data_IF_871046364751
#
_entry.id   IF_871046364751
#
_cell.length_a   1.000
_cell.length_b   1.000
_cell.length_c   1.000
_cell.angle_alpha   90.00
_cell.angle_beta   90.00
_cell.angle_gamma   90.00
#
_symmetry.space_group_name_H-M   'P 1'
#
loop_
_entity.id
_entity.type
_entity.pdbx_description
1 polymer ?
#
# COMPACT_ATOMS: atom_id res chain seq x y z
N UNK A 1 -30.86 45.42 -45.35
CA UNK A 1 -32.25 45.13 -45.34
C UNK A 1 -33.00 44.67 -44.19
N UNK A 2 -33.89 45.09 -43.61
CA UNK A 2 -35.13 44.78 -42.88
C UNK A 2 -36.16 43.82 -43.10
N UNK A 3 -35.85 42.67 -42.85
CA UNK A 3 -37.32 41.68 -43.13
C UNK A 3 -38.22 42.58 -42.16
N UNK A 4 -39.58 42.88 -42.70
CA UNK A 4 -40.98 42.95 -42.43
C UNK A 4 -42.15 41.77 -42.84
N UNK A 5 -42.48 41.08 -42.88
CA UNK A 5 -43.44 40.03 -42.87
C UNK A 5 -43.46 38.81 -41.93
N UNK A 6 -44.59 38.36 -41.82
CA UNK A 6 -45.20 37.39 -40.56
C UNK A 6 -44.49 36.26 -40.68
N UNK A 7 -43.83 35.91 -41.98
CA UNK A 7 -43.35 34.33 -42.07
C UNK A 7 -41.61 35.10 -41.95
N UNK A 8 -41.55 35.50 -42.12
CA UNK A 8 -39.61 36.14 -41.39
C UNK A 8 -38.44 35.58 -41.97
N UNK A 9 -39.07 34.18 -42.71
CA UNK A 9 -37.60 33.66 -43.28
C UNK A 9 -36.90 34.16 -44.15
N UNK A 10 -35.49 33.55 -44.16
CA UNK A 10 -34.20 34.17 -44.97
C UNK A 10 -33.24 33.11 -45.36
N UNK A 11 -33.29 32.97 -46.84
CA UNK A 11 -32.54 31.73 -47.61
C UNK A 11 -31.43 32.75 -48.59
N UNK A 12 -30.35 32.08 -47.77
CA UNK A 12 -29.32 32.11 -48.53
C UNK A 12 -28.77 31.37 -49.21
N UNK A 13 -28.68 31.34 -50.59
CA UNK A 13 -28.66 30.50 -51.79
C UNK A 13 -29.60 29.23 -51.70
N UNK A 14 -30.71 29.38 -51.20
CA UNK A 14 -31.95 29.00 -51.32
C UNK A 14 -32.99 29.14 -51.56
N UNK A 15 -34.00 29.09 -51.92
CA UNK A 15 -35.27 29.53 -52.73
C UNK A 15 -36.33 28.89 -51.85
N UNK A 16 -36.13 27.76 -51.14
CA UNK A 16 -36.94 26.48 -49.64
C UNK A 16 -36.43 27.03 -48.95
N UNK A 17 -36.20 28.11 -48.05
CA UNK A 17 -35.89 27.72 -46.62
C UNK A 17 -36.56 27.10 -45.81
N UNK A 18 -35.81 26.09 -44.31
CA UNK A 18 -36.68 25.21 -44.12
C UNK A 18 -36.92 25.92 -42.59
N UNK A 19 -36.02 26.67 -41.98
CA UNK A 19 -35.61 27.29 -40.81
C UNK A 19 -35.42 29.26 -41.07
N UNK A 20 -35.93 30.17 -39.90
CA UNK A 20 -35.73 31.25 -40.21
C UNK A 20 -35.09 32.00 -40.74
N UNK A 21 -33.40 31.62 -40.42
CA UNK A 21 -31.98 31.64 -41.76
C UNK A 21 -31.88 29.83 -42.09
N UNK A 22 -31.80 29.88 -43.11
CA UNK A 22 -31.48 28.74 -43.97
C UNK A 22 -30.18 28.91 -45.01
N UNK A 23 -28.93 28.93 -44.67
CA UNK A 23 -28.22 29.07 -45.38
C UNK A 23 -27.18 27.79 -46.18
N UNK A 24 -27.29 27.71 -47.78
CA UNK A 24 -26.96 26.60 -47.94
C UNK A 24 -25.22 26.81 -48.49
N UNK A 25 -24.18 26.89 -47.44
CA UNK A 25 -23.05 26.77 -48.01
C UNK A 25 -22.59 27.38 -46.72
N UNK A 26 -20.86 27.68 -46.53
CA UNK A 26 -20.45 28.40 -45.20
C UNK A 26 -20.54 29.35 -44.87
N UNK A 27 -20.89 29.88 -44.27
CA UNK A 27 -20.80 31.30 -43.05
C UNK A 27 -19.92 32.12 -42.69
N UNK A 28 -19.42 33.23 -43.16
CA UNK A 28 -18.57 33.69 -42.33
C UNK A 28 -18.50 34.86 -41.45
N UNK A 29 -18.40 34.89 -40.54
CA UNK A 29 -18.44 36.10 -40.28
C UNK A 29 -17.09 37.25 -39.54
N UNK A 30 -17.40 38.79 -39.82
CA UNK A 30 -15.98 39.64 -39.43
C UNK A 30 -15.65 39.87 -37.92
N UNK A 31 -16.99 39.55 -37.23
CA UNK A 31 -17.19 39.63 -35.87
C UNK A 31 -17.82 38.35 -35.17
N UNK A 32 -18.57 38.48 -34.14
CA UNK A 32 -18.62 37.69 -32.84
C UNK A 32 -20.50 37.04 -33.22
N UNK A 33 -20.74 35.68 -33.18
CA UNK A 33 -21.88 34.95 -32.88
C UNK A 33 -22.11 35.19 -31.33
N UNK A 34 -22.89 36.41 -31.00
CA UNK A 34 -23.42 36.57 -29.40
C UNK A 34 -24.64 35.48 -29.58
N UNK A 35 -24.60 34.53 -28.55
CA UNK A 35 -25.77 33.49 -28.29
C UNK A 35 -26.80 34.30 -27.44
N UNK A 36 -26.12 35.09 -26.16
CA UNK A 36 -26.57 36.03 -25.48
C UNK A 36 -25.91 35.22 -24.06
N UNK A 37 -25.86 35.57 -22.78
CA UNK A 37 -25.57 35.16 -21.57
C UNK A 37 -26.05 34.22 -20.72
N UNK A 38 -27.42 33.43 -21.28
CA UNK A 38 -27.51 32.49 -20.56
C UNK A 38 -28.64 31.32 -21.89
N UNK A 39 -27.99 31.24 -22.64
CA UNK A 39 -28.35 30.59 -23.98
C UNK A 39 -27.91 28.85 -24.04
N UNK A 40 -28.49 28.02 -23.62
CA UNK A 40 -28.29 26.52 -24.12
C UNK A 40 -29.24 26.60 -25.38
N UNK A 41 -28.21 27.01 -26.56
CA UNK A 41 -28.58 26.65 -28.16
C UNK A 41 -28.15 25.44 -28.97
N UNK A 42 -29.17 25.04 -29.49
CA UNK A 42 -29.17 23.77 -30.41
C UNK A 42 -28.36 24.04 -31.77
N UNK A 43 -27.54 23.43 -31.76
CA UNK A 43 -27.02 23.31 -33.26
C UNK A 43 -27.02 22.62 -34.10
N UNK A 44 -27.58 21.68 -33.82
CA UNK A 44 -28.07 20.89 -34.77
C UNK A 44 -29.03 20.37 -34.85
N UNK A 45 -29.81 19.70 -36.00
CA UNK A 45 -30.95 19.00 -36.17
C UNK A 45 -31.53 17.90 -35.68
N UNK A 46 -32.45 17.60 -34.87
CA UNK A 46 -32.83 17.01 -33.72
C UNK A 46 -32.37 17.05 -32.32
N UNK A 47 -31.65 18.57 -32.02
CA UNK A 47 -30.53 18.46 -30.86
C UNK A 47 -29.95 18.11 -30.42
N UNK A 48 -29.09 17.04 -31.74
CA UNK A 48 -28.04 16.17 -31.40
C UNK A 48 -26.92 16.55 -30.24
N UNK A 49 -26.47 18.23 -31.13
CA UNK A 49 -25.32 19.10 -30.51
C UNK A 49 -26.26 20.02 -29.81
N UNK A 50 -25.58 20.58 -28.68
CA UNK A 50 -25.85 21.80 -28.35
C UNK A 50 -24.84 22.36 -27.94
N UNK A 51 -24.75 23.84 -27.87
CA UNK A 51 -23.69 24.98 -27.63
C UNK A 51 -24.36 24.99 -26.27
N UNK A 52 -23.70 25.40 -25.17
CA UNK A 52 -24.57 26.38 -23.85
C UNK A 52 -23.28 27.48 -23.26
N UNK A 53 -23.67 28.62 -22.91
CA UNK A 53 -23.26 29.93 -22.61
C UNK A 53 -23.54 30.06 -21.45
N UNK A 54 -23.34 29.10 -20.19
CA UNK A 54 -24.06 29.95 -18.75
C UNK A 54 -23.09 30.71 -18.18
N UNK A 55 -23.12 31.98 -18.38
CA UNK A 55 -22.39 33.09 -17.80
C UNK A 55 -20.79 33.06 -18.62
N UNK A 56 -19.80 32.36 -17.69
CA UNK A 56 -18.65 32.27 -18.14
C UNK A 56 -18.46 30.88 -18.78
N UNK A 57 -18.74 30.17 -18.90
CA UNK A 57 -18.66 28.67 -19.38
C UNK A 57 -19.12 28.21 -21.15
N UNK A 58 -17.91 27.94 -21.56
CA UNK A 58 -18.05 27.35 -23.34
C UNK A 58 -18.89 25.62 -22.74
N UNK A 59 -20.07 25.19 -22.80
CA UNK A 59 -20.52 24.10 -22.61
C UNK A 59 -21.10 23.39 -24.21
N UNK A 60 -20.31 21.93 -24.05
CA UNK A 60 -21.20 21.09 -25.40
C UNK A 60 -21.95 19.76 -24.85
N UNK A 61 -22.97 19.77 -25.84
CA UNK A 61 -23.48 18.21 -25.04
C UNK A 61 -24.21 17.42 -26.29
N UNK A 62 -24.48 16.10 -25.77
CA UNK A 62 -24.41 15.82 -26.84
C UNK A 62 -26.33 15.13 -26.97
N UNK A 63 -27.00 14.41 -27.71
CA UNK A 63 -28.07 13.63 -27.75
C UNK A 63 -29.26 14.18 -25.89
N UNK A 64 -28.96 15.35 -25.52
CA UNK A 64 -30.05 15.78 -24.50
C UNK A 64 -29.24 15.28 -23.13
N UNK A 65 -28.02 14.57 -23.35
CA UNK A 65 -26.89 13.98 -22.38
C UNK A 65 -26.71 15.78 -21.26
N UNK A 66 -25.43 15.42 -20.13
CA UNK A 66 -25.10 16.65 -19.55
C UNK A 66 -24.00 17.40 -20.43
N UNK A 67 -24.21 18.66 -20.40
CA UNK A 67 -23.20 19.34 -20.70
C UNK A 67 -21.76 19.29 -20.27
N UNK A 68 -21.17 18.94 -20.76
CA UNK A 68 -19.41 19.47 -21.37
C UNK A 68 -19.08 20.92 -20.82
N UNK A 69 -18.50 21.20 -19.88
CA UNK A 69 -17.27 22.10 -20.18
C UNK A 69 -16.19 21.87 -20.77
N UNK A 70 -16.19 22.90 -21.76
CA UNK A 70 -14.83 22.88 -22.96
C UNK A 70 -13.69 24.04 -22.19
N UNK A 71 -14.17 25.06 -21.28
CA UNK A 71 -13.18 26.08 -20.98
C UNK A 71 -12.97 25.64 -19.72
N UNK A 72 -13.90 24.39 -18.92
CA UNK A 72 -13.21 24.02 -17.83
C UNK A 72 -12.23 22.50 -18.15
N UNK A 73 -11.66 22.72 -19.53
CA UNK A 73 -10.29 21.54 -20.15
C UNK A 73 -9.13 22.18 -19.06
N UNK A 74 -9.43 22.68 -17.90
CA UNK A 74 -8.40 23.68 -17.14
C UNK A 74 -8.91 23.41 -15.92
N UNK A 75 -10.39 22.93 -15.20
CA UNK A 75 -11.19 23.29 -13.85
C UNK A 75 -11.40 21.69 -13.71
N UNK A 76 -11.14 20.59 -14.46
CA UNK A 76 -11.07 19.58 -13.85
C UNK A 76 -9.80 19.46 -13.16
N UNK A 77 -10.11 19.70 -11.38
CA UNK A 77 -9.05 19.23 -10.43
C UNK A 77 -8.98 17.97 -10.97
N UNK A 78 -7.93 18.07 -11.68
CA UNK A 78 -6.90 16.74 -12.42
C UNK A 78 -6.29 16.61 -11.02
N UNK A 79 -6.32 15.74 -10.40
CA UNK A 79 -5.87 15.25 -8.93
C UNK A 79 -3.90 14.50 -9.79
N UNK A 80 -4.11 14.22 -10.87
CA UNK A 80 -3.10 14.17 -11.03
C UNK A 80 -2.71 14.95 -12.63
N UNK A 81 -0.99 15.17 -12.91
CA UNK A 81 -0.41 15.71 -13.97
C UNK A 81 0.59 14.78 -14.54
N UNK A 82 0.33 14.86 -15.97
CA UNK A 82 1.19 14.29 -16.61
C UNK A 82 2.14 14.65 -17.57
N UNK A 83 3.34 14.50 -16.66
CA UNK A 83 4.33 15.30 -17.53
C UNK A 83 5.77 14.61 -18.73
N UNK A 84 4.54 13.50 -19.18
CA UNK A 84 4.68 12.39 -20.14
C UNK A 84 5.74 11.11 -19.56
N UNK A 85 6.98 11.35 -19.01
CA UNK A 85 7.66 10.04 -17.99
C UNK A 85 6.88 10.01 -16.76
N UNK A 86 6.37 10.80 -16.22
CA UNK A 86 6.09 11.28 -14.99
C UNK A 86 4.65 11.39 -14.56
N UNK A 87 3.74 10.23 -14.03
CA UNK A 87 2.24 10.98 -13.42
C UNK A 87 2.82 10.99 -12.31
N UNK A 88 1.82 12.75 -11.71
CA UNK A 88 2.36 12.93 -10.59
C UNK A 88 1.08 13.80 -9.77
N UNK A 89 1.07 13.70 -8.76
CA UNK A 89 -0.53 14.76 -8.22
C UNK A 89 -0.08 16.48 -8.59
N UNK A 90 -0.98 16.66 -9.10
CA UNK A 90 -1.49 18.10 -9.30
C UNK A 90 -0.99 19.03 -7.72
N UNK A 91 -1.07 18.66 -7.12
CA UNK A 91 -0.94 19.48 -5.32
C UNK A 91 0.17 18.37 -4.57
N UNK A 92 1.25 18.86 -4.11
CA UNK A 92 1.94 17.31 -3.77
C UNK A 92 1.41 17.38 -2.38
N UNK A 93 0.83 18.42 -1.41
CA UNK A 93 0.44 17.68 -0.35
C UNK A 93 -1.14 16.18 -0.39
N UNK A 94 -1.36 16.21 -1.38
CA UNK A 94 -2.82 15.38 -1.43
C UNK A 94 -2.19 14.22 -1.01
N UNK A 95 -3.31 13.29 -0.61
CA UNK A 95 -2.83 11.98 -0.81
C UNK A 95 -3.69 11.18 -1.47
N UNK A 96 -3.44 9.04 -1.95
CA UNK A 96 -4.13 9.09 -3.31
C UNK A 96 -4.75 7.72 -2.57
N UNK A 97 -6.19 7.54 -2.15
CA UNK A 97 -6.98 6.60 -1.66
C UNK A 97 -7.27 5.68 -2.99
N UNK A 98 -7.31 4.27 -2.60
CA UNK A 98 -7.87 3.51 -3.41
C UNK A 98 -8.72 2.33 -2.73
N UNK A 99 -10.09 2.45 -2.99
CA UNK A 99 -10.52 1.77 -2.59
C UNK A 99 -11.22 2.63 -0.90
N UNK A 100 -10.98 3.43 -0.68
CA UNK A 100 -11.42 4.90 0.72
C UNK A 100 -11.58 5.96 -0.12
N UNK A 101 -12.33 6.49 0.81
CA UNK A 101 -12.52 8.17 0.76
C UNK A 101 -12.06 9.06 1.53
N UNK A 102 -11.37 8.42 2.67
CA UNK A 102 -10.30 8.59 3.49
C UNK A 102 -8.78 8.43 4.10
N UNK A 103 -7.81 8.66 3.30
CA UNK A 103 -6.81 8.16 3.15
C UNK A 103 -6.10 8.69 4.24
N UNK A 104 -5.07 8.22 5.06
CA UNK A 104 -4.66 8.15 6.45
C UNK A 104 -3.38 8.02 6.38
N UNK A 105 -2.96 8.21 4.90
CA UNK A 105 -1.82 7.95 4.42
C UNK A 105 -1.01 8.39 3.00
N UNK A 106 -0.32 9.27 2.38
CA UNK A 106 -0.05 9.37 1.02
C UNK A 106 -0.47 8.61 0.11
N UNK A 107 -0.17 7.29 0.09
CA UNK A 107 -0.81 5.88 -0.68
C UNK A 107 -1.79 5.64 -0.02
N UNK A 108 -3.34 5.10 0.35
CA UNK A 108 -3.69 4.65 1.21
C UNK A 108 -4.58 3.38 0.39
N UNK A 109 -4.02 2.19 0.50
CA UNK A 109 -5.10 1.08 -0.40
C UNK A 109 -6.15 0.49 0.42
N UNK A 110 -7.35 -0.04 0.22
CA UNK A 110 -7.57 -0.82 0.82
C UNK A 110 -8.80 -1.79 0.30
N UNK A 111 -8.17 -2.23 0.37
CA UNK A 111 -8.80 -4.11 -0.16
C UNK A 111 -9.93 -4.21 0.58
N UNK A 112 -11.16 -4.40 -0.35
CA UNK A 112 -12.25 -4.65 0.39
C UNK A 112 -12.81 -6.37 0.09
N UNK A 113 -13.58 -6.81 0.78
CA UNK A 113 -13.75 -8.44 0.89
C UNK A 113 -14.13 -8.82 -0.62
N UNK A 114 -14.59 -10.40 -0.82
CA UNK A 114 -13.06 -11.38 -0.27
C UNK A 114 -12.26 -11.41 -1.44
N UNK A 115 -10.98 -11.71 -0.80
CA UNK A 115 -9.65 -11.84 -1.53
C UNK A 115 -9.04 -10.88 -2.61
N UNK A 116 -8.90 -9.63 -2.41
CA UNK A 116 -7.87 -8.63 -2.94
C UNK A 116 -6.58 -8.66 -2.20
N UNK A 117 -5.51 -9.36 -3.29
CA UNK A 117 -4.09 -8.71 -2.86
C UNK A 117 -4.38 -7.09 -3.25
N UNK A 118 -4.06 -6.51 -2.29
CA UNK A 118 -4.14 -4.74 -2.39
C UNK A 118 -2.99 -4.24 -3.37
N UNK A 119 -1.91 -4.83 -3.67
CA UNK A 119 -0.72 -4.16 -4.21
C UNK A 119 0.19 -5.47 -4.41
N UNK A 120 0.44 -5.81 -6.00
CA UNK A 120 1.35 -6.87 -6.70
C UNK A 120 2.88 -6.42 -7.02
N UNK A 121 3.55 -6.60 -6.48
CA UNK A 121 5.30 -5.88 -7.03
C UNK A 121 5.76 -7.06 -7.73
N UNK A 122 5.91 -7.25 -8.89
CA UNK A 122 6.58 -8.19 -9.45
C UNK A 122 7.78 -7.92 -10.98
N UNK A 123 8.76 -8.35 -10.70
CA UNK A 123 9.83 -7.84 -11.30
C UNK A 123 10.81 -8.79 -12.06
N UNK A 124 11.52 -8.93 -12.97
CA UNK A 124 11.80 -10.40 -14.25
C UNK A 124 13.38 -10.52 -13.59
N UNK A 125 13.86 -9.02 -12.99
CA UNK A 125 15.44 -9.18 -13.04
C UNK A 125 16.21 -8.12 -11.76
N UNK A 126 15.09 -7.46 -11.41
CA UNK A 126 15.18 -6.95 -9.77
C UNK A 126 14.20 -7.18 -8.70
N UNK A 127 14.37 -6.08 -8.04
CA UNK A 127 13.44 -5.86 -6.66
C UNK A 127 11.95 -5.69 -7.28
N UNK A 128 10.73 -6.38 -7.29
CA UNK A 128 9.42 -5.81 -7.30
C UNK A 128 8.76 -5.10 -6.43
N UNK A 129 9.39 -5.48 -5.28
CA UNK A 129 8.56 -4.34 -3.82
C UNK A 129 10.21 -4.22 -2.95
N UNK A 130 10.79 -2.61 -2.84
CA UNK A 130 11.17 -2.21 -1.53
C UNK A 130 10.85 -1.28 -0.92
N UNK A 131 10.77 -1.53 0.30
CA UNK A 131 10.54 -0.90 1.52
C UNK A 131 11.68 -0.62 2.15
N UNK A 132 12.68 0.86 2.47
CA UNK A 132 13.27 0.93 3.34
C UNK A 132 12.95 2.25 3.98
N UNK A 133 13.59 1.92 5.27
CA UNK A 133 13.41 3.47 6.53
C UNK A 133 15.04 3.16 7.09
N UNK A 134 15.75 4.50 7.40
CA UNK A 134 16.78 4.61 8.32
C UNK A 134 16.69 4.48 9.91
N UNK A 135 15.24 4.78 9.98
CA UNK A 135 15.28 5.25 11.39
C UNK A 135 14.36 4.42 12.53
N UNK A 136 13.53 3.32 11.54
CA UNK A 136 12.63 2.66 11.97
C UNK A 136 12.04 1.41 10.62
N UNK A 137 10.91 0.92 10.74
CA UNK A 137 10.79 -0.44 10.30
C UNK A 137 10.80 0.13 8.71
N UNK A 138 10.81 -0.42 7.84
CA UNK A 138 10.86 -0.28 6.12
C UNK A 138 9.93 -0.88 5.29
N UNK A 139 9.46 -2.28 6.54
CA UNK A 139 8.20 -3.32 5.87
C UNK A 139 7.68 -3.82 7.28
N UNK A 140 6.76 -4.20 7.30
CA UNK A 140 6.03 -4.29 8.27
C UNK A 140 4.91 -5.30 7.61
N UNK A 141 4.97 -6.75 8.04
CA UNK A 141 3.60 -7.55 7.42
C UNK A 141 3.16 -8.55 8.94
N UNK A 142 2.06 -8.20 8.97
CA UNK A 142 1.29 -8.64 10.22
C UNK A 142 -0.04 -9.63 9.94
N UNK A 143 -0.36 -10.48 10.83
CA UNK A 143 -1.37 -10.81 10.32
C UNK A 143 -1.71 -11.78 11.92
N UNK A 144 -3.14 -12.03 12.12
CA UNK A 144 -3.81 -12.35 13.61
C UNK A 144 -3.55 -14.08 12.95
N UNK A 145 -4.25 -14.35 12.14
CA UNK A 145 -5.08 -15.92 11.39
C UNK A 145 -3.90 -16.39 10.57
N UNK A 146 -2.76 -15.85 10.02
CA UNK A 146 -2.15 -16.17 8.70
C UNK A 146 -0.52 -15.93 8.75
N UNK A 147 -0.04 -15.97 7.69
CA UNK A 147 1.46 -15.59 8.00
C UNK A 147 1.80 -13.82 7.15
N UNK A 148 2.53 -13.56 8.32
CA UNK A 148 2.25 -11.80 7.81
C UNK A 148 3.47 -11.68 6.87
N UNK A 149 4.40 -12.26 7.32
CA UNK A 149 5.61 -12.31 6.02
C UNK A 149 6.35 -13.55 5.39
N UNK A 150 6.04 -13.92 4.27
CA UNK A 150 6.46 -15.03 3.76
C UNK A 150 7.59 -14.95 2.41
N UNK A 151 9.04 -15.33 2.64
CA UNK A 151 9.74 -14.96 1.62
C UNK A 151 10.16 -16.60 1.33
N UNK A 152 9.97 -16.73 0.08
CA UNK A 152 10.28 -18.09 -0.61
C UNK A 152 11.29 -18.12 -1.64
N UNK A 153 12.16 -19.13 -1.93
CA UNK A 153 13.22 -19.26 -3.35
C UNK A 153 13.61 -20.59 -3.82
N UNK A 154 13.63 -20.83 -4.96
CA UNK A 154 13.60 -22.28 -5.87
C UNK A 154 15.76 -22.62 -5.33
N UNK A 155 16.28 -21.38 -5.62
CA UNK A 155 17.76 -21.59 -5.88
C UNK A 155 18.22 -20.81 -4.74
N UNK A 156 18.28 -20.18 -3.91
CA UNK A 156 18.46 -19.34 -2.96
C UNK A 156 18.01 -19.13 -1.70
N UNK A 157 18.41 -18.27 -0.69
CA UNK A 157 17.54 -17.69 -0.09
C UNK A 157 16.68 -16.60 0.28
N UNK A 158 15.10 -17.30 0.62
CA UNK A 158 13.62 -17.37 0.71
C UNK A 158 13.67 -15.96 1.51
N UNK A 159 14.15 -15.82 3.05
CA UNK A 159 14.55 -14.70 3.80
C UNK A 159 15.68 -14.42 4.41
N UNK A 160 16.27 -13.33 4.61
CA UNK A 160 17.56 -13.33 4.64
C UNK A 160 17.79 -11.69 6.02
N UNK A 161 17.87 -12.11 7.47
CA UNK A 161 17.56 -11.68 8.08
C UNK A 161 19.16 -11.34 9.00
N UNK A 162 19.44 -10.08 8.91
CA UNK A 162 20.86 -9.76 9.38
C UNK A 162 21.28 -8.39 9.93
N UNK A 163 21.80 -8.55 11.27
CA UNK A 163 22.20 -7.07 12.08
C UNK A 163 23.64 -7.36 12.66
N UNK A 164 24.08 -6.29 13.01
CA UNK A 164 25.34 -6.00 13.37
C UNK A 164 25.63 -5.52 15.00
N UNK A 165 24.35 -5.32 14.48
CA UNK A 165 24.12 -5.28 16.82
C UNK A 165 23.57 -6.20 17.48
N UNK A 166 22.06 -6.72 17.05
CA UNK A 166 21.11 -7.24 17.48
C UNK A 166 21.04 -8.28 16.64
N UNK A 167 19.67 -9.19 16.73
CA UNK A 167 19.22 -10.48 16.11
C UNK A 167 18.92 -10.09 14.66
N UNK A 168 19.43 -10.62 13.97
CA UNK A 168 19.57 -10.32 12.95
C UNK A 168 18.25 -10.97 12.04
N UNK A 169 17.27 -12.32 12.50
CA UNK A 169 15.82 -12.80 12.70
C UNK A 169 15.53 -13.32 14.14
N UNK A 170 14.38 -12.92 14.78
CA UNK A 170 14.19 -13.34 16.25
C UNK A 170 12.65 -14.05 15.78
N UNK A 171 13.20 -15.06 16.40
CA UNK A 171 12.05 -15.87 16.31
C UNK A 171 11.17 -16.45 17.95
N UNK A 172 10.22 -15.85 17.67
CA UNK A 172 9.62 -16.11 19.18
C UNK A 172 8.07 -16.97 19.83
N UNK A 173 7.86 -17.48 19.84
CA UNK A 173 6.67 -18.74 20.48
C UNK A 173 6.43 -18.66 21.52
N UNK A 174 5.05 -18.90 21.79
CA UNK A 174 4.36 -18.90 23.39
C UNK A 174 4.26 -20.42 23.48
N UNK A 175 3.34 -21.33 22.35
CA UNK A 175 2.69 -22.39 22.18
C UNK A 175 3.15 -23.39 21.34
N UNK A 176 4.64 -22.67 20.31
CA UNK A 176 4.76 -23.70 19.51
C UNK A 176 7.19 -22.86 19.07
N UNK A 177 6.86 -23.57 17.98
CA UNK A 177 8.61 -23.22 17.88
C UNK A 177 8.77 -21.95 17.33
N UNK A 178 9.51 -21.18 17.82
CA UNK A 178 9.90 -19.69 17.84
C UNK A 178 10.80 -19.57 16.41
N UNK A 179 11.87 -20.90 16.30
CA UNK A 179 12.44 -20.91 15.21
C UNK A 179 12.66 -22.66 14.67
N UNK A 180 11.93 -23.37 13.68
CA UNK A 180 12.37 -24.63 13.08
C UNK A 180 13.46 -24.32 11.92
N UNK A 181 14.53 -25.49 11.90
CA UNK A 181 14.92 -25.53 10.90
C UNK A 181 14.95 -26.93 10.16
N UNK A 182 14.42 -27.06 9.28
CA UNK A 182 14.58 -28.65 8.95
C UNK A 182 15.15 -28.59 7.27
N UNK A 183 16.09 -29.84 7.23
CA UNK A 183 16.40 -29.96 5.82
C UNK A 183 16.71 -31.51 5.70
N UNK A 184 16.60 -31.62 4.38
CA UNK A 184 16.85 -32.92 3.64
C UNK A 184 17.83 -33.57 3.57
N UNK A 185 18.91 -32.55 3.19
CA UNK A 185 20.36 -32.52 2.80
C UNK A 185 21.31 -32.05 3.54
N UNK A 186 21.41 -31.59 4.60
CA UNK A 186 22.26 -30.93 4.99
C UNK A 186 21.49 -30.33 6.50
N UNK A 187 22.44 -29.31 7.11
CA UNK A 187 22.17 -28.46 8.75
C UNK A 187 20.87 -27.98 8.61
N UNK A 188 19.57 -28.44 8.96
CA UNK A 188 18.20 -27.70 9.33
C UNK A 188 18.33 -26.41 10.34
N UNK A 189 19.09 -26.25 11.07
CA UNK A 189 19.75 -25.05 12.06
C UNK A 189 21.20 -25.20 11.87
N UNK A 190 21.92 -24.17 12.12
CA UNK A 190 23.95 -24.58 12.08
C UNK A 190 24.18 -22.80 12.80
N UNK A 191 24.56 -23.07 13.86
CA UNK A 191 25.08 -21.92 14.15
C UNK A 191 26.50 -21.70 14.67
N UNK A 192 27.36 -20.79 14.53
CA UNK A 192 28.74 -20.43 14.83
C UNK A 192 29.36 -19.38 15.55
N UNK A 193 29.68 -19.16 16.47
CA UNK A 193 30.21 -18.07 16.88
C UNK A 193 31.58 -17.67 17.83
N UNK A 194 32.43 -16.92 18.12
CA UNK A 194 33.78 -16.73 17.93
C UNK A 194 33.58 -16.28 19.67
N UNK A 195 32.32 -16.02 20.27
CA UNK A 195 33.33 -15.77 21.33
C UNK A 195 31.62 -16.10 22.78
N UNK A 196 30.87 -17.03 21.97
CA UNK A 196 29.81 -17.63 22.34
C UNK A 196 29.42 -19.14 21.97
N UNK A 197 28.35 -19.51 22.38
CA UNK A 197 27.50 -20.42 21.68
C UNK A 197 26.77 -20.11 19.89
N UNK A 198 27.80 -20.89 19.71
CA UNK A 198 26.46 -20.49 17.95
C UNK A 198 24.96 -21.24 18.08
N UNK A 199 24.53 -21.95 18.51
CA UNK A 199 23.30 -22.49 18.73
C UNK A 199 23.16 -22.72 20.58
N UNK A 200 22.36 -22.61 21.14
CA UNK A 200 21.83 -22.71 22.53
C UNK A 200 20.53 -23.19 22.55
N UNK A 201 20.21 -24.49 23.63
CA UNK A 201 18.99 -25.43 23.35
C UNK A 201 18.75 -24.86 25.07
N UNK A 202 17.47 -24.68 25.70
CA UNK A 202 17.61 -24.66 26.88
C UNK A 202 16.13 -24.80 27.30
N UNK A 203 15.55 -25.77 28.31
CA UNK A 203 14.03 -25.73 28.78
C UNK A 203 13.92 -25.09 30.54
N UNK A 204 12.89 -24.07 30.48
CA UNK A 204 12.47 -23.41 32.28
C UNK A 204 11.84 -24.74 32.98
N UNK A 205 11.48 -25.62 32.43
CA UNK A 205 11.02 -26.77 33.24
C UNK A 205 11.81 -27.01 34.32
N UNK A 206 11.58 -26.65 35.72
CA UNK A 206 12.27 -26.84 37.18
C UNK A 206 13.71 -27.08 36.80
N UNK A 207 14.65 -26.32 36.62
CA UNK A 207 16.04 -26.28 37.63
C UNK A 207 15.72 -26.47 38.99
N UNK A 208 15.00 -27.21 39.72
CA UNK A 208 14.94 -27.27 41.02
C UNK A 208 15.78 -28.15 41.95
N UNK A 209 16.00 -29.44 40.63
CA UNK A 209 17.55 -30.33 41.63
C UNK A 209 19.07 -30.20 41.25
N UNK A 210 18.68 -29.30 40.25
CA UNK A 210 20.66 -28.42 39.98
C UNK A 210 20.98 -27.76 40.97
N UNK A 211 19.82 -27.33 41.91
CA UNK A 211 20.44 -26.43 43.10
C UNK A 211 21.54 -27.41 44.38
N UNK A 212 20.67 -28.41 44.70
CA UNK A 212 20.76 -29.20 45.68
C UNK A 212 22.26 -30.14 44.76
N UNK A 213 22.35 -30.42 43.83
CA UNK A 213 23.58 -31.44 43.18
C UNK A 213 24.52 -30.47 43.12
N UNK A 214 24.68 -29.32 42.76
CA UNK A 214 26.06 -28.52 42.41
C UNK A 214 26.48 -27.78 44.41
N UNK A 215 25.62 -27.83 44.76
CA UNK A 215 26.06 -27.88 46.89
C UNK A 215 26.38 -29.37 46.94
N UNK A 216 26.09 -30.35 46.33
CA UNK A 216 26.36 -31.54 47.45
C UNK A 216 28.24 -32.00 46.65
N UNK A 217 27.92 -31.84 45.24
CA UNK A 217 29.40 -31.71 44.46
C UNK A 217 30.52 -31.04 45.16
N UNK A 218 30.06 -29.54 44.99
CA UNK A 218 31.00 -28.61 45.67
C UNK A 218 31.36 -29.40 47.15
N UNK A 219 30.72 -29.84 47.87
CA UNK A 219 30.66 -30.35 49.29
C UNK A 219 31.44 -31.76 49.36
N UNK A 220 31.50 -32.59 48.37
CA UNK A 220 31.84 -34.08 48.36
C UNK A 220 33.65 -33.61 47.62
N UNK A 221 33.84 -32.26 46.96
CA UNK A 221 35.34 -32.66 46.20
C UNK A 221 35.88 -31.37 47.29
N UNK A 222 35.63 -30.52 48.19
CA UNK A 222 35.85 -29.86 49.64
C UNK A 222 35.85 -31.04 50.49
N UNK A 223 35.03 -32.41 50.75
CA UNK A 223 35.32 -33.71 51.65
C UNK A 223 36.96 -34.56 50.93
N UNK A 224 37.00 -34.30 49.80
CA UNK A 224 38.18 -35.33 48.98
C UNK A 224 39.48 -34.57 49.63
N UNK A 225 39.47 -33.68 49.69
CA UNK A 225 40.97 -32.49 50.08
C UNK A 225 40.82 -32.65 51.23
N UNK A 226 39.93 -32.67 52.09
CA UNK A 226 40.40 -32.56 53.58
C UNK A 226 40.21 -33.57 54.36
N UNK A 227 40.85 -35.10 54.10
CA UNK A 227 40.81 -36.06 54.84
C UNK A 227 41.98 -35.64 55.71
N UNK A 228 42.34 -34.95 56.70
CA UNK A 228 42.86 -34.80 57.75
C UNK A 228 42.03 -33.55 58.63
N UNK A 229 40.92 -34.07 59.16
CA UNK A 229 40.64 -33.65 60.51
C UNK A 229 39.58 -34.52 60.89
N UNK A 230 39.52 -35.25 61.88
CA UNK A 230 38.76 -36.27 62.48
C UNK A 230 37.79 -34.71 63.13
N UNK A 231 36.71 -35.62 63.25
CA UNK A 231 35.43 -35.02 64.26
C UNK A 231 34.56 -33.81 63.84
N UNK A 232 33.72 -34.00 62.79
CA UNK A 232 32.28 -33.92 62.82
C UNK A 232 30.81 -34.42 62.30
N UNK A 233 31.55 -36.27 62.34
CA UNK A 233 30.17 -37.15 61.92
C UNK A 233 29.34 -37.02 63.34
N UNK A 234 28.57 -36.08 64.04
CA UNK A 234 27.42 -36.13 64.74
C UNK A 234 26.59 -35.00 65.13
N UNK A 235 25.92 -34.35 63.74
CA UNK A 235 24.48 -33.80 64.27
C UNK A 235 23.71 -34.51 62.93
N UNK A 236 23.02 -35.34 62.99
CA UNK A 236 22.11 -35.89 62.41
C UNK A 236 20.94 -36.81 63.51
N UNK A 237 20.35 -36.03 63.80
CA UNK A 237 19.22 -36.01 64.94
C UNK A 237 18.14 -35.14 64.54
N UNK A 238 17.28 -35.51 63.65
CA UNK A 238 15.52 -35.76 63.81
C UNK A 238 14.74 -34.40 64.66
N UNK A 239 14.22 -33.68 63.94
CA UNK A 239 12.83 -33.62 64.61
C UNK A 239 12.07 -33.20 63.22
N UNK A 240 11.01 -34.22 62.33
CA UNK A 240 10.27 -33.99 62.43
C UNK A 240 8.97 -33.85 63.12
N UNK A 241 8.16 -32.64 63.54
CA UNK A 241 6.84 -32.55 63.51
C UNK A 241 6.25 -31.45 62.94
#
# INVERSE_FOLDING_TARGET
>A
MRIKGSSGFVGINTANPQERLHVVGNIRLDSVIDFGTESCTTVSAAGRGRICFDGMRFKVSENGGPYLDLLSVGVISSGWVDDGTVVRLATATDNVGIGTNSPVAKLHVLASFPLQTAIVGSSGTGIGVQGASTASTGVAGASTDGVGVAGTSTNGVGVFGKSTKDDGVLGNSTDGDGVDGVSTNGNGVSGSSTKGNGVFGGTRTRMEWLGLARTVMECLEAARTRMECLGLAVVARVKWV
#
